data_IF_017486082787
#
_entry.id   IF_017486082787
#
_cell.length_a   1.000
_cell.length_b   1.000
_cell.length_c   1.000
_cell.angle_alpha   90.00
_cell.angle_beta   90.00
_cell.angle_gamma   90.00
#
_symmetry.space_group_name_H-M   'P 1'
#
loop_
_entity.id
_entity.type
_entity.pdbx_description
1 polymer ?
#
# COMPACT_ATOMS: atom_id res chain seq x y z
N UNK A 1 25.66 -28.98 4.42
CA UNK A 1 25.58 -27.89 5.24
C UNK A 1 24.07 -27.59 5.05
N UNK A 2 23.50 -27.92 6.13
CA UNK A 2 22.02 -27.43 6.46
C UNK A 2 21.35 -26.52 7.53
N UNK A 3 20.24 -26.35 7.16
CA UNK A 3 19.95 -25.01 8.02
C UNK A 3 19.37 -25.75 9.51
N UNK A 4 20.16 -25.25 10.54
CA UNK A 4 19.47 -25.43 11.80
C UNK A 4 18.28 -24.28 13.00
N UNK A 5 17.50 -24.37 13.29
CA UNK A 5 16.68 -23.68 14.03
C UNK A 5 16.88 -22.03 13.15
N UNK A 6 16.46 -22.15 11.83
CA UNK A 6 16.66 -21.17 10.83
C UNK A 6 15.12 -20.07 11.29
N UNK A 7 15.17 -18.79 11.52
CA UNK A 7 14.13 -17.72 11.61
C UNK A 7 13.92 -17.80 9.91
N UNK A 8 12.10 -18.55 9.64
CA UNK A 8 11.35 -18.36 8.25
C UNK A 8 11.43 -17.05 7.86
N UNK A 9 10.96 -16.35 9.03
CA UNK A 9 10.57 -15.17 8.93
C UNK A 9 8.86 -15.00 8.35
N UNK A 10 8.36 -16.05 8.22
CA UNK A 10 6.37 -15.85 8.41
C UNK A 10 6.02 -15.90 9.40
N UNK A 11 5.05 -15.08 9.58
CA UNK A 11 3.91 -14.69 10.67
C UNK A 11 2.80 -15.42 10.57
N UNK A 12 2.68 -16.72 11.64
CA UNK A 12 1.40 -17.37 10.98
C UNK A 12 0.13 -17.38 12.33
N UNK A 13 -0.78 -17.56 12.35
CA UNK A 13 -1.82 -17.38 13.47
C UNK A 13 -2.35 -18.87 13.18
N UNK A 14 -2.52 -19.59 14.68
CA UNK A 14 -3.29 -20.41 14.92
C UNK A 14 -4.59 -20.33 14.58
N UNK A 15 -5.22 -21.44 14.18
CA UNK A 15 -6.60 -20.88 13.54
C UNK A 15 -7.53 -22.33 14.30
N UNK A 16 -6.84 -23.81 14.06
CA UNK A 16 -7.04 -24.70 15.10
C UNK A 16 -6.35 -26.09 15.03
N UNK A 17 -6.99 -26.67 15.43
CA UNK A 17 -6.60 -28.44 15.08
C UNK A 17 -7.17 -29.08 13.82
N UNK A 18 -5.95 -30.07 13.42
CA UNK A 18 -6.83 -31.27 12.98
C UNK A 18 -5.87 -32.86 13.91
N UNK A 19 -6.96 -32.85 14.79
CA UNK A 19 -6.08 -34.21 15.65
C UNK A 19 -5.53 -33.28 16.72
N UNK A 20 -3.89 -33.79 16.69
CA UNK A 20 -2.88 -33.01 17.74
C UNK A 20 -2.18 -32.08 16.48
N UNK A 21 -2.50 -32.01 15.34
CA UNK A 21 -1.85 -30.95 13.97
C UNK A 21 -2.26 -29.62 14.04
N UNK A 22 -1.47 -28.61 14.57
CA UNK A 22 -2.16 -27.12 14.32
C UNK A 22 -2.13 -26.99 13.16
N UNK A 23 -3.22 -26.15 13.00
CA UNK A 23 -3.61 -25.41 11.39
C UNK A 23 -3.58 -24.17 11.50
N UNK A 24 -2.82 -23.64 10.35
CA UNK A 24 -2.11 -21.75 10.48
C UNK A 24 -2.60 -21.27 9.03
N UNK A 25 -3.42 -20.21 9.65
CA UNK A 25 -3.26 -18.94 8.43
C UNK A 25 -2.47 -18.35 8.46
N UNK A 26 -1.66 -17.89 6.85
CA UNK A 26 -0.71 -17.00 6.60
C UNK A 26 -0.61 -15.39 7.10
N UNK A 27 -0.21 -15.01 7.91
CA UNK A 27 -0.63 -13.30 7.99
C UNK A 27 0.34 -12.32 7.40
N UNK A 28 1.72 -13.06 7.13
CA UNK A 28 2.60 -12.01 6.52
C UNK A 28 4.55 -12.47 6.73
N UNK A 29 4.78 -11.49 6.36
CA UNK A 29 6.51 -11.60 6.84
C UNK A 29 6.74 -10.81 7.98
N UNK A 30 7.86 -10.82 8.41
CA UNK A 30 8.32 -9.77 9.67
C UNK A 30 8.84 -9.12 9.00
N UNK A 31 8.32 -7.82 8.27
CA UNK A 31 9.35 -6.68 7.48
C UNK A 31 8.58 -5.55 8.28
N UNK A 32 9.19 -4.56 9.01
CA UNK A 32 8.58 -2.95 9.01
C UNK A 32 8.28 -2.87 7.41
N UNK A 33 7.31 -2.29 6.81
CA UNK A 33 7.12 -2.04 6.01
C UNK A 33 7.37 -0.43 5.38
N UNK A 34 6.86 0.43 6.86
CA UNK A 34 7.37 1.69 6.47
C UNK A 34 7.53 2.50 7.95
N UNK A 35 8.09 3.42 8.32
CA UNK A 35 8.07 4.53 9.16
C UNK A 35 8.75 5.36 8.66
N UNK A 36 8.23 6.80 8.75
CA UNK A 36 8.82 8.03 8.89
C UNK A 36 9.35 9.04 10.04
N UNK A 37 8.83 8.37 11.48
CA UNK A 37 9.34 8.78 12.88
C UNK A 37 9.96 8.13 13.35
N UNK A 38 9.47 7.52 14.79
CA UNK A 38 9.51 6.46 15.45
C UNK A 38 8.50 5.43 15.09
N UNK A 39 7.75 5.70 14.29
CA UNK A 39 6.73 4.41 14.15
C UNK A 39 6.87 3.55 13.32
N UNK A 40 6.01 2.39 13.75
CA UNK A 40 6.70 1.40 12.73
C UNK A 40 5.06 0.83 12.25
N UNK A 41 4.55 0.88 10.61
CA UNK A 41 3.54 0.23 10.24
C UNK A 41 4.27 -1.06 9.42
N UNK A 42 3.78 -1.87 9.47
CA UNK A 42 4.04 -3.45 9.00
C UNK A 42 3.02 -3.82 7.33
N UNK A 43 3.94 -4.63 6.79
CA UNK A 43 3.00 -4.78 5.24
C UNK A 43 1.74 -5.35 5.29
N UNK A 44 1.43 -5.86 7.10
CA UNK A 44 -0.24 -6.40 6.73
C UNK A 44 -0.96 -5.24 7.35
N UNK A 45 -0.50 -4.19 8.15
CA UNK A 45 -1.76 -2.62 8.52
C UNK A 45 -1.35 -1.75 6.97
N UNK A 46 -0.41 -1.31 6.06
CA UNK A 46 -0.63 -1.27 4.94
C UNK A 46 -1.63 -2.07 4.06
N UNK A 47 -1.34 -3.52 3.63
CA UNK A 47 -2.37 -4.52 3.07
C UNK A 47 -4.01 -4.20 3.62
N UNK A 48 -4.03 -4.01 4.81
CA UNK A 48 -5.53 -3.63 5.70
C UNK A 48 -5.99 -2.14 5.45
N UNK A 49 -5.42 -1.66 5.36
CA UNK A 49 -5.37 0.19 5.10
C UNK A 49 -6.04 -0.06 3.56
N UNK A 50 -5.67 -0.57 2.82
CA UNK A 50 -5.30 -0.44 0.97
C UNK A 50 -6.61 -0.73 1.10
N UNK A 51 -7.21 -2.22 1.49
CA UNK A 51 -8.48 -3.09 1.26
C UNK A 51 -9.74 -2.27 2.20
N UNK A 52 -9.83 -1.87 3.12
CA UNK A 52 -10.87 -1.01 3.42
C UNK A 52 -10.88 0.29 2.58
N UNK A 53 -9.50 1.34 2.02
CA UNK A 53 -10.02 2.23 0.80
C UNK A 53 -9.98 2.08 -0.27
N UNK A 54 -9.91 0.58 -0.64
CA UNK A 54 -10.44 0.72 -2.14
C UNK A 54 -12.02 0.26 -2.15
N UNK A 55 -12.47 -0.32 -0.98
CA UNK A 55 -13.48 -0.82 -0.60
C UNK A 55 -14.55 0.27 -1.79
N UNK A 56 -14.19 1.71 -1.27
CA UNK A 56 -14.89 3.15 -2.06
C UNK A 56 -14.52 3.15 -3.36
N UNK A 57 -13.99 2.34 -4.26
CA UNK A 57 -13.68 2.43 -5.26
C UNK A 57 -14.82 1.70 -6.28
N UNK A 58 -15.23 0.53 -5.74
CA UNK A 58 -16.06 -0.19 -6.20
C UNK A 58 -17.61 0.00 -6.70
N UNK A 59 -18.25 1.40 -5.89
CA UNK A 59 -19.56 1.94 -6.54
C UNK A 59 -19.15 2.65 -7.37
N UNK A 60 -17.71 3.12 -8.06
CA UNK A 60 -17.63 3.71 -9.09
C UNK A 60 -17.23 2.92 -10.16
N UNK A 61 -17.18 1.99 -10.12
CA UNK A 61 -16.71 0.78 -10.66
C UNK A 61 -14.94 0.87 -11.44
N UNK A 62 -14.25 1.07 -10.44
CA UNK A 62 -12.97 1.27 -10.23
C UNK A 62 -12.58 0.11 -10.00
N UNK A 63 -11.41 -0.18 -10.42
CA UNK A 63 -10.80 -1.39 -9.59
C UNK A 63 -8.93 -0.85 -9.66
N UNK A 64 -8.52 -1.04 -8.54
CA UNK A 64 -7.42 -0.73 -8.03
C UNK A 64 -6.47 -2.39 -7.96
N UNK A 65 -5.62 -1.76 -9.23
CA UNK A 65 -4.79 -3.23 -9.75
C UNK A 65 -3.44 -3.61 -8.97
N UNK A 66 -2.56 -2.73 -8.60
CA UNK A 66 -1.58 -2.75 -8.39
C UNK A 66 -0.94 -1.59 -7.70
N UNK A 67 -0.71 -1.82 -6.26
CA UNK A 67 -0.14 -0.56 -5.37
C UNK A 67 1.28 -0.93 -4.69
N UNK A 68 1.77 0.03 -4.67
CA UNK A 68 3.08 0.47 -3.36
C UNK A 68 3.22 1.03 -2.49
N UNK A 69 3.94 1.56 -1.80
CA UNK A 69 4.23 2.39 -0.66
C UNK A 69 5.65 3.31 -0.51
N UNK A 70 5.46 4.17 -0.23
CA UNK A 70 7.18 4.88 0.15
C UNK A 70 6.70 5.71 1.60
N UNK A 71 7.86 5.81 2.47
CA UNK A 71 8.02 6.71 3.44
C UNK A 71 8.33 8.32 3.14
N UNK A 72 8.21 8.77 2.71
CA UNK A 72 8.53 10.26 1.91
C UNK A 72 9.00 11.48 3.39
N UNK A 73 10.21 11.33 3.37
CA UNK A 73 11.38 12.00 4.47
C UNK A 73 11.83 13.37 4.03
N UNK A 74 11.25 13.62 2.61
CA UNK A 74 11.87 15.26 2.15
C UNK A 74 10.98 16.64 2.73
N UNK A 75 10.00 16.41 3.50
CA UNK A 75 9.52 17.28 4.63
C UNK A 75 9.58 16.63 5.47
N UNK A 76 8.89 17.59 6.52
CA UNK A 76 9.30 17.72 7.83
C UNK A 76 7.76 18.49 7.99
N UNK A 77 6.95 17.33 8.85
CA UNK A 77 6.91 16.14 8.97
C UNK A 77 7.40 15.65 7.87
N UNK A 78 7.37 14.41 7.90
CA UNK A 78 7.49 13.40 6.58
C UNK A 78 5.93 12.72 6.33
N UNK A 79 5.70 12.19 5.61
CA UNK A 79 4.33 11.63 5.50
C UNK A 79 4.22 10.14 4.57
N UNK A 80 3.66 9.20 4.51
CA UNK A 80 3.40 8.24 3.75
C UNK A 80 2.37 8.37 2.60
N UNK A 81 2.84 8.05 1.41
CA UNK A 81 3.07 7.83 -0.14
C UNK A 81 2.70 6.52 -0.38
N UNK A 82 1.28 6.21 -1.32
CA UNK A 82 0.87 5.06 -1.44
C UNK A 82 0.44 5.22 -2.99
N UNK A 83 1.31 4.84 -4.16
CA UNK A 83 0.98 4.73 -5.38
C UNK A 83 0.44 3.44 -5.72
N UNK A 84 -1.14 4.45 -6.59
CA UNK A 84 -2.61 3.06 -7.15
C UNK A 84 -2.53 3.68 -8.39
N UNK A 85 -2.68 2.01 -8.96
CA UNK A 85 -2.45 1.84 -10.51
C UNK A 85 -4.11 1.33 -10.56
N UNK A 86 -4.98 2.46 -10.97
CA UNK A 86 -6.20 2.14 -11.09
C UNK A 86 -7.03 2.02 -12.51
N UNK A 87 -7.83 1.00 -12.81
CA UNK A 87 -8.50 0.90 -14.46
C UNK A 87 -10.10 0.54 -13.86
N UNK A 88 -10.83 1.08 -15.10
CA UNK A 88 -12.23 0.53 -15.10
C UNK A 88 -12.80 -0.66 -14.78
N UNK A 89 -13.95 -0.85 -14.37
CA UNK A 89 -14.35 -2.25 -14.43
C UNK A 89 -14.56 -2.78 -15.64
N UNK A 90 -14.43 -3.62 -16.47
CA UNK A 90 -14.81 -4.30 -17.85
C UNK A 90 -16.35 -4.58 -17.71
N UNK A 91 -16.87 -4.21 -18.97
CA UNK A 91 -18.34 -3.84 -19.04
C UNK A 91 -18.82 -2.32 -19.02
N UNK A 92 -18.24 -1.23 -18.40
CA UNK A 92 -18.57 0.19 -18.49
C UNK A 92 -18.41 0.60 -19.63
N UNK A 93 -19.12 0.11 -20.62
CA UNK A 93 -18.81 0.39 -21.78
C UNK A 93 -19.52 1.96 -21.80
N UNK A 94 -19.73 2.89 -21.24
CA UNK A 94 -19.75 4.39 -21.64
C UNK A 94 -18.58 4.90 -22.32
N UNK A 95 -18.57 4.84 -23.19
CA UNK A 95 -17.51 5.70 -24.28
C UNK A 95 -17.11 6.79 -23.90
N UNK A 96 -15.68 7.43 -24.21
CA UNK A 96 -14.95 8.54 -24.10
C UNK A 96 -14.38 9.00 -23.06
N UNK A 97 -13.02 8.09 -22.71
CA UNK A 97 -12.36 9.31 -22.00
C UNK A 97 -12.19 9.12 -20.32
N UNK A 98 -11.17 8.33 -19.70
CA UNK A 98 -11.32 8.25 -18.67
C UNK A 98 -12.28 8.31 -17.42
N UNK A 99 -13.22 7.71 -17.10
CA UNK A 99 -13.85 8.14 -15.36
C UNK A 99 -13.09 8.62 -14.87
N UNK A 100 -13.45 10.35 -14.63
CA UNK A 100 -12.57 10.76 -13.98
C UNK A 100 -12.49 10.82 -12.61
N UNK A 101 -11.37 10.56 -11.72
CA UNK A 101 -11.46 10.81 -10.35
C UNK A 101 -12.00 11.50 -9.95
N UNK A 102 -12.60 11.25 -9.14
CA UNK A 102 -13.76 12.36 -8.22
C UNK A 102 -12.28 12.29 -7.07
N UNK A 103 -11.77 14.05 -6.97
CA UNK A 103 -11.27 14.09 -5.84
C UNK A 103 -11.75 14.09 -4.51
N UNK A 104 -12.84 13.96 -4.15
CA UNK A 104 -13.47 14.04 -2.94
C UNK A 104 -13.60 12.07 -2.93
N UNK A 105 -13.66 11.48 -3.28
CA UNK A 105 -13.82 9.99 -3.25
C UNK A 105 -12.07 9.65 -3.10
N UNK A 106 -11.11 10.28 -3.53
CA UNK A 106 -10.01 9.79 -3.93
C UNK A 106 -9.10 10.50 -2.35
N UNK A 107 -9.84 11.77 -1.81
CA UNK A 107 -9.25 11.92 -0.53
C UNK A 107 -10.07 11.49 0.52
N UNK A 108 -10.97 10.67 0.42
CA UNK A 108 -11.99 10.02 1.63
C UNK A 108 -11.05 8.84 1.36
N UNK A 109 -10.74 7.85 0.37
CA UNK A 109 -9.62 6.89 0.53
C UNK A 109 -8.49 7.29 1.30
N UNK A 110 -7.86 8.51 1.28
CA UNK A 110 -6.80 8.44 2.30
C UNK A 110 -7.22 9.00 3.54
N UNK A 111 -8.32 9.31 3.78
CA UNK A 111 -8.53 9.41 5.02
C UNK A 111 -9.01 7.37 5.80
N UNK A 112 -9.85 7.31 4.91
CA UNK A 112 -10.54 5.66 5.05
C UNK A 112 -8.98 5.06 5.25
N UNK A 113 -7.72 5.06 4.31
CA UNK A 113 -6.30 4.74 5.06
C UNK A 113 -6.04 5.02 5.84
N UNK A 114 -5.82 6.15 7.07
CA UNK A 114 -5.29 6.83 7.92
C UNK A 114 -6.16 5.70 9.04
N UNK A 115 -7.39 5.83 8.87
CA UNK A 115 -8.38 5.83 10.32
C UNK A 115 -7.96 4.14 10.30
N UNK A 116 -8.21 3.36 8.85
CA UNK A 116 -7.05 2.10 9.52
C UNK A 116 -6.03 1.47 9.55
N UNK A 117 -4.84 2.12 9.84
CA UNK A 117 -3.47 2.03 10.36
C UNK A 117 -3.67 2.20 11.80
N UNK A 118 -2.67 1.60 12.48
CA UNK A 118 -2.60 1.06 13.75
C UNK A 118 -2.41 2.60 14.72
N UNK A 119 -2.99 2.52 15.76
CA UNK A 119 -3.32 3.37 17.09
C UNK A 119 -1.91 4.42 16.79
N UNK A 120 -0.52 4.18 16.79
CA UNK A 120 0.91 4.86 16.31
C UNK A 120 0.64 5.30 15.55
N UNK A 121 0.10 4.85 14.29
CA UNK A 121 -0.28 5.85 13.02
C UNK A 121 -0.98 7.14 13.79
N UNK A 122 -2.13 7.00 14.13
CA UNK A 122 -3.05 7.92 14.38
C UNK A 122 -2.68 8.88 15.52
N UNK A 123 -2.10 8.40 16.08
CA UNK A 123 -1.56 9.19 17.54
C UNK A 123 -0.31 10.48 16.91
N UNK A 124 0.84 10.01 15.65
CA UNK A 124 1.57 10.78 15.41
C UNK A 124 0.90 11.40 14.32
N UNK A 125 0.07 11.37 13.42
CA UNK A 125 -0.86 12.27 12.83
C UNK A 125 -1.20 13.21 13.39
N UNK A 126 -1.74 13.00 14.67
CA UNK A 126 -2.47 13.97 15.38
C UNK A 126 -1.78 15.00 16.10
N UNK A 127 -0.70 14.63 16.49
CA UNK A 127 0.76 15.26 16.78
C UNK A 127 1.75 16.13 16.35
N UNK A 128 1.06 16.27 14.79
CA UNK A 128 1.77 16.42 13.64
C UNK A 128 3.02 16.24 13.67
N UNK A 129 3.47 14.75 13.46
CA UNK A 129 4.62 14.29 14.07
C UNK A 129 4.65 13.42 12.73
N UNK A 130 3.93 13.26 12.50
CA UNK A 130 3.90 12.52 10.67
C UNK A 130 2.37 13.67 9.68
N UNK A 131 3.04 13.90 8.54
CA UNK A 131 1.82 14.70 7.55
C UNK A 131 1.06 14.30 7.00
N UNK A 132 0.21 14.74 6.01
CA UNK A 132 -1.37 13.95 5.92
C UNK A 132 -0.68 12.90 4.85
N UNK A 133 -1.06 11.14 4.86
CA UNK A 133 -1.32 10.61 3.93
C UNK A 133 -1.01 10.95 2.48
N UNK A 134 -0.90 10.79 1.97
CA UNK A 134 -1.14 10.64 0.22
C UNK A 134 -0.86 9.62 -0.97
N UNK A 135 -2.17 9.88 -1.64
CA UNK A 135 -2.28 9.04 -2.58
C UNK A 135 -1.95 9.21 -4.03
N UNK A 136 -1.14 8.62 -4.33
CA UNK A 136 -0.53 9.03 -6.33
C UNK A 136 -1.05 8.06 -7.13
N UNK A 137 -1.65 8.75 -8.11
CA UNK A 137 -2.09 7.59 -8.93
C UNK A 137 -1.45 7.61 -10.17
N UNK A 138 -0.61 6.88 -10.11
CA UNK A 138 -0.05 6.36 -11.51
C UNK A 138 -0.94 6.00 -12.78
N UNK A 139 -0.10 6.16 -14.28
CA UNK A 139 -0.57 5.35 -15.25
C UNK A 139 -0.73 3.88 -15.49
N UNK A 140 -1.48 3.95 -16.07
CA UNK A 140 -1.96 2.20 -16.37
C UNK A 140 -0.34 1.88 -17.13
N UNK A 141 0.23 0.44 -16.39
CA UNK A 141 1.26 0.18 -17.35
C UNK A 141 2.64 0.42 -16.28
N UNK A 142 2.23 1.15 -15.48
CA UNK A 142 3.36 1.89 -14.56
C UNK A 142 3.80 0.48 -13.66
N UNK A 143 3.54 -0.57 -13.40
CA UNK A 143 3.71 -1.22 -12.63
C UNK A 143 4.27 -2.24 -13.41
N UNK A 144 4.37 -2.34 -14.43
CA UNK A 144 4.62 -3.53 -15.64
C UNK A 144 6.04 -2.87 -15.88
N UNK A 145 5.94 -1.34 -16.31
CA UNK A 145 7.70 -0.69 -16.05
C UNK A 145 8.35 -1.01 -14.89
N UNK A 146 7.68 -1.09 -13.56
CA UNK A 146 8.51 -0.95 -12.02
C UNK A 146 8.81 -2.64 -12.45
N UNK A 147 8.87 -3.66 -12.97
CA UNK A 147 8.73 -4.76 -13.62
C UNK A 147 9.96 -4.89 -14.14
N UNK A 148 9.58 -4.50 -15.12
CA UNK A 148 10.91 -4.65 -15.64
C UNK A 148 12.05 -4.03 -15.34
N UNK A 149 11.89 -2.74 -14.76
CA UNK A 149 12.83 -2.40 -13.86
C UNK A 149 13.28 -3.55 -12.98
N UNK A 150 12.80 -4.22 -12.19
CA UNK A 150 13.18 -5.11 -11.03
C UNK A 150 13.90 -6.48 -11.89
N UNK A 151 13.47 -7.07 -12.84
CA UNK A 151 13.90 -8.30 -13.95
C UNK A 151 15.12 -7.42 -14.56
N UNK A 152 15.43 -6.18 -14.76
CA UNK A 152 16.90 -5.84 -15.29
C UNK A 152 17.92 -6.01 -14.36
N UNK A 153 17.33 -5.66 -12.92
CA UNK A 153 18.27 -5.83 -11.81
C UNK A 153 18.36 -7.48 -11.47
N UNK A 154 18.04 -8.53 -12.65
CA UNK A 154 18.44 -9.64 -12.10
C UNK A 154 17.31 -10.29 -11.08
N UNK A 155 15.68 -9.84 -11.09
CA UNK A 155 15.07 -10.53 -10.42
C UNK A 155 13.71 -11.43 -11.40
N UNK A 156 13.90 -13.00 -10.71
CA UNK A 156 12.95 -13.59 -11.47
C UNK A 156 11.53 -13.10 -12.04
N UNK A 157 11.22 -13.09 -13.28
CA UNK A 157 9.73 -12.67 -13.55
C UNK A 157 9.05 -13.83 -13.60
N UNK A 158 9.00 -15.29 -13.09
CA UNK A 158 7.90 -16.28 -12.34
C UNK A 158 7.92 -16.07 -10.86
N UNK A 159 8.97 -15.63 -10.01
CA UNK A 159 8.67 -14.87 -8.68
C UNK A 159 8.29 -13.52 -8.29
N UNK A 160 8.61 -12.55 -9.13
CA UNK A 160 8.54 -11.22 -8.79
C UNK A 160 6.63 -11.50 -7.86
N UNK A 161 6.43 -10.37 -6.98
CA UNK A 161 5.68 -9.42 -6.79
C UNK A 161 6.12 -8.51 -6.64
N UNK A 162 5.17 -7.56 -6.77
CA UNK A 162 5.27 -6.14 -6.47
C UNK A 162 5.31 -5.86 -4.75
N UNK A 163 6.80 -4.94 -4.75
CA UNK A 163 6.90 -4.98 -2.59
C UNK A 163 5.89 -3.94 -2.41
N UNK A 164 5.37 -4.29 -1.28
CA UNK A 164 4.61 -3.65 -0.56
C UNK A 164 5.03 -2.03 -0.13
N UNK A 165 6.71 -2.22 0.09
CA UNK A 165 7.00 -0.92 -0.08
C UNK A 165 8.22 -0.38 -0.55
N UNK A 166 8.80 0.48 -1.42
CA UNK A 166 9.91 0.78 -2.15
C UNK A 166 10.97 1.94 -1.82
N UNK A 167 12.05 0.97 -1.63
CA UNK A 167 13.11 2.01 -1.15
C UNK A 167 14.09 2.51 -2.03
N UNK A 168 14.12 1.38 -2.97
CA UNK A 168 15.08 2.47 -4.26
C UNK A 168 15.08 3.24 -5.10
N UNK A 169 15.76 4.32 -5.19
CA UNK A 169 15.58 5.80 -5.69
C UNK A 169 15.16 5.43 -7.17
N UNK A 170 15.74 5.01 -7.47
CA UNK A 170 15.58 4.50 -9.15
C UNK A 170 14.15 4.01 -9.43
N UNK A 171 13.72 2.93 -8.63
CA UNK A 171 12.31 2.51 -8.29
C UNK A 171 10.96 3.36 -8.44
N UNK A 172 11.86 4.62 -7.13
CA UNK A 172 10.45 5.70 -7.14
C UNK A 172 10.61 6.72 -8.20
N UNK A 173 11.88 6.94 -8.74
CA UNK A 173 11.99 7.85 -10.02
C UNK A 173 10.61 7.26 -11.45
N UNK A 174 11.03 6.21 -11.24
CA UNK A 174 9.99 5.03 -12.07
C UNK A 174 8.72 5.61 -11.96
N UNK A 175 8.36 5.21 -10.50
CA UNK A 175 6.63 5.60 -10.45
C UNK A 175 6.61 7.18 -10.45
N UNK A 176 7.19 7.82 -9.94
CA UNK A 176 7.33 9.89 -9.97
C UNK A 176 7.12 10.30 -11.06
N UNK A 177 7.66 9.40 -12.13
CA UNK A 177 7.32 10.19 -13.64
C UNK A 177 6.51 9.47 -14.24
N UNK A 178 5.58 9.04 -13.81
CA UNK A 178 4.43 8.51 -14.21
C UNK A 178 3.18 8.89 -12.91
N UNK A 179 3.03 9.74 -12.29
CA UNK A 179 2.12 9.83 -11.52
C UNK A 179 0.82 10.78 -11.92
N UNK A 180 -0.16 11.17 -12.27
CA UNK A 180 -1.11 11.67 -13.22
C UNK A 180 -1.97 12.35 -12.02
N UNK A 181 -2.10 12.16 -11.08
CA UNK A 181 -3.08 12.85 -9.68
C UNK A 181 -2.66 12.69 -8.69
N UNK A 182 -2.36 13.45 -7.40
CA UNK A 182 -2.34 13.26 -5.83
C UNK A 182 -3.26 14.06 -4.89
N UNK A 183 -3.31 13.04 -4.27
CA UNK A 183 -4.68 13.66 -3.29
C UNK A 183 -4.02 13.29 -2.02
N UNK A 184 -4.10 13.78 -0.71
CA UNK A 184 -4.31 13.96 0.23
C UNK A 184 -5.29 13.79 1.31
N UNK A 185 -5.11 13.45 2.48
CA UNK A 185 -6.11 13.29 3.84
C UNK A 185 -6.32 14.50 3.98
N UNK A 186 -8.07 15.13 3.98
CA UNK A 186 -7.88 15.91 4.21
C UNK A 186 -8.25 16.36 5.82
N UNK A 187 -8.74 15.38 6.76
CA UNK A 187 -8.47 15.35 7.96
C UNK A 187 -7.64 14.27 8.73
N UNK A 188 -7.75 14.67 10.25
CA UNK A 188 -6.91 13.83 10.75
C UNK A 188 -7.79 12.38 10.90
N UNK A 189 -7.18 11.25 11.45
CA UNK A 189 -7.82 9.64 11.98
C UNK A 189 -8.73 10.24 12.92
N UNK A 190 -9.68 9.28 12.93
CA UNK A 190 -10.16 9.33 13.94
C UNK A 190 -9.85 7.93 15.08
N UNK A 191 -9.98 8.44 16.18
CA UNK A 191 -9.94 7.42 17.14
C UNK A 191 -11.13 5.96 17.25
N UNK A 192 -10.71 5.16 17.23
CA UNK A 192 -11.54 4.12 17.95
C UNK A 192 -11.79 4.38 19.40
N UNK A 193 -12.91 4.19 19.65
CA UNK A 193 -13.82 4.76 21.00
C UNK A 193 -14.02 3.49 21.78
#
# INVERSE_FOLDING_TARGET
>A
MGLYRYKVGDIIKVTGFHNNTPQFQFVGRQNVALGVDMERTSEADILKAVAEAKALLDPLGLILTEYTSYGDTSSTPGHYVIFWEIKPKEGNNNNNNGKELDPKVMEECCSKMEDSLHFTYRMYRKENMIAALEIRVVKQGTFESLLDYFVSKGASLSQYKTPICIKSKEALNILDSRVIAKFFSPRTPTQDN
#
